data_IF_764454272467
#
_entry.id   IF_764454272467
#
_cell.length_a   1.000
_cell.length_b   1.000
_cell.length_c   1.000
_cell.angle_alpha   90.00
_cell.angle_beta   90.00
_cell.angle_gamma   90.00
#
_symmetry.space_group_name_H-M   'P 1'
#
loop_
_entity.id
_entity.type
_entity.pdbx_description
1 polymer ?
#
# COMPACT_ATOMS: atom_id res chain seq x y z
N UNK A 1 -11.15 -42.24 -34.07
CA UNK A 1 -10.39 -40.23 -34.30
C UNK A 1 -10.18 -39.74 -33.17
N UNK A 2 -10.44 -39.42 -31.87
CA UNK A 2 -9.69 -38.87 -30.89
C UNK A 2 -8.99 -39.24 -30.30
N UNK A 3 -8.07 -39.93 -30.25
CA UNK A 3 -6.17 -39.93 -29.88
C UNK A 3 -5.29 -39.01 -30.66
N UNK A 4 -5.24 -39.35 -31.75
CA UNK A 4 -4.34 -38.31 -32.67
C UNK A 4 -4.75 -36.97 -32.36
N UNK A 5 -5.65 -36.56 -32.36
CA UNK A 5 -6.01 -35.12 -31.75
C UNK A 5 -5.32 -34.27 -30.44
N UNK A 6 -5.77 -35.58 -29.22
CA UNK A 6 -4.86 -34.93 -27.79
C UNK A 6 -4.03 -35.09 -28.06
N UNK A 7 -2.82 -36.11 -28.64
CA UNK A 7 -1.36 -35.70 -29.01
C UNK A 7 -0.66 -34.69 -29.48
N UNK A 8 -1.51 -34.37 -30.81
CA UNK A 8 -1.08 -33.28 -31.14
C UNK A 8 -1.11 -31.40 -30.39
N UNK A 9 -2.39 -31.90 -29.68
CA UNK A 9 -2.17 -30.57 -28.85
C UNK A 9 -1.42 -30.76 -27.63
N UNK A 10 -0.85 -32.06 -26.97
CA UNK A 10 0.20 -32.27 -26.18
C UNK A 10 1.43 -31.75 -26.71
N UNK A 11 1.47 -31.84 -28.24
CA UNK A 11 2.90 -31.58 -29.09
C UNK A 11 2.88 -30.11 -28.48
N UNK A 12 1.91 -29.01 -29.27
CA UNK A 12 2.13 -27.91 -29.22
C UNK A 12 1.59 -27.63 -27.97
N UNK A 13 1.63 -27.46 -27.10
CA UNK A 13 1.54 -26.96 -25.99
C UNK A 13 3.10 -27.44 -25.21
N UNK A 14 3.69 -28.47 -25.36
CA UNK A 14 5.38 -28.18 -24.94
C UNK A 14 6.04 -27.53 -25.98
N UNK A 15 5.53 -27.50 -27.37
CA UNK A 15 6.59 -26.38 -27.73
C UNK A 15 6.48 -25.11 -27.23
N UNK A 16 5.28 -24.56 -27.75
CA UNK A 16 4.73 -23.54 -26.79
C UNK A 16 5.70 -22.50 -25.26
N UNK A 17 5.34 -24.07 -24.46
CA UNK A 17 6.31 -23.69 -23.17
C UNK A 17 8.11 -23.50 -23.51
N UNK A 18 8.41 -24.68 -24.03
CA UNK A 18 9.75 -24.55 -24.68
C UNK A 18 10.78 -23.31 -25.20
N UNK A 19 9.41 -22.35 -25.81
CA UNK A 19 9.37 -20.95 -26.45
C UNK A 19 9.47 -20.28 -25.54
N UNK A 20 8.59 -20.12 -24.56
CA UNK A 20 8.09 -19.13 -23.86
C UNK A 20 9.60 -19.37 -22.85
N UNK A 21 10.14 -20.19 -22.55
CA UNK A 21 11.14 -20.61 -21.68
C UNK A 21 12.44 -20.08 -22.26
N UNK A 22 12.85 -20.45 -23.41
CA UNK A 22 13.82 -19.62 -23.96
C UNK A 22 13.63 -18.52 -24.34
N UNK A 23 12.87 -17.60 -24.19
CA UNK A 23 12.41 -16.23 -24.54
C UNK A 23 12.71 -15.78 -23.34
N UNK A 24 12.39 -15.81 -21.96
CA UNK A 24 12.52 -15.86 -20.74
C UNK A 24 14.29 -15.86 -20.52
N UNK A 25 14.69 -16.95 -20.62
CA UNK A 25 16.49 -17.25 -20.81
C UNK A 25 17.52 -16.20 -21.47
N UNK A 26 16.67 -15.58 -22.26
CA UNK A 26 16.79 -14.20 -23.32
C UNK A 26 17.34 -13.37 -22.63
N UNK A 27 15.94 -12.95 -22.12
CA UNK A 27 15.17 -11.97 -21.33
C UNK A 27 16.54 -11.50 -20.20
N UNK A 28 16.66 -12.70 -19.16
CA UNK A 28 17.60 -12.70 -17.94
C UNK A 28 18.57 -12.63 -18.61
N UNK A 29 19.36 -13.22 -20.12
CA UNK A 29 20.86 -12.33 -19.85
C UNK A 29 20.84 -11.31 -20.98
N UNK A 30 19.43 -10.25 -21.14
CA UNK A 30 19.69 -8.99 -21.87
C UNK A 30 19.33 -8.46 -20.56
N UNK A 31 18.62 -8.08 -19.20
CA UNK A 31 18.75 -7.59 -18.36
C UNK A 31 19.42 -8.07 -17.18
N UNK A 32 20.85 -7.82 -16.97
CA UNK A 32 21.55 -7.98 -15.45
C UNK A 32 20.90 -7.89 -14.21
N UNK A 33 21.15 -8.22 -13.70
CA UNK A 33 19.96 -8.63 -12.13
C UNK A 33 19.62 -7.35 -11.63
N UNK A 34 18.17 -6.90 -11.39
CA UNK A 34 18.16 -5.37 -10.61
C UNK A 34 18.39 -6.40 -8.96
N UNK A 35 19.79 -5.50 -8.86
CA UNK A 35 20.32 -5.29 -7.50
C UNK A 35 19.07 -5.10 -6.43
N UNK A 36 17.88 -6.03 -6.05
CA UNK A 36 17.44 -5.67 -4.56
C UNK A 36 18.81 -6.29 -3.93
N UNK A 37 19.40 -6.09 -3.06
CA UNK A 37 19.65 -6.23 -1.65
C UNK A 37 18.86 -6.45 -0.75
N UNK A 38 18.55 -7.91 -0.49
CA UNK A 38 17.72 -8.39 0.39
C UNK A 38 17.90 -7.76 1.70
N UNK A 39 17.17 -6.85 2.36
CA UNK A 39 17.31 -6.03 3.72
C UNK A 39 16.45 -7.75 4.42
N UNK A 40 17.39 -8.49 4.70
CA UNK A 40 16.58 -9.39 5.93
C UNK A 40 15.51 -8.35 6.94
N UNK A 41 14.36 -9.08 6.87
CA UNK A 41 13.70 -8.22 8.10
C UNK A 41 13.62 -8.85 9.24
N UNK A 42 14.39 -8.94 10.22
CA UNK A 42 14.76 -9.88 11.43
C UNK A 42 12.99 -9.13 12.41
N UNK A 43 12.52 -9.67 12.64
CA UNK A 43 11.09 -9.33 13.26
C UNK A 43 11.99 -9.34 14.91
N UNK A 44 12.29 -7.90 15.15
CA UNK A 44 12.02 -7.49 16.18
C UNK A 44 10.96 -6.88 16.70
N UNK A 45 10.09 -6.92 17.90
CA UNK A 45 9.03 -6.58 18.05
C UNK A 45 9.15 -5.11 18.61
N UNK A 46 7.79 -4.43 18.36
CA UNK A 46 7.15 -3.42 19.01
C UNK A 46 7.31 -2.85 20.25
N UNK A 47 8.25 -3.47 21.31
CA UNK A 47 7.89 -3.59 22.58
C UNK A 47 7.84 -2.17 23.42
N UNK A 48 6.47 -1.61 23.69
CA UNK A 48 6.49 -0.18 23.59
C UNK A 48 7.13 -0.09 24.95
N UNK A 49 7.65 1.13 25.36
CA UNK A 49 8.63 2.17 26.25
C UNK A 49 7.82 2.38 27.15
N UNK A 50 8.01 1.94 28.76
CA UNK A 50 7.43 1.99 30.00
C UNK A 50 8.14 3.16 30.71
N UNK A 51 7.15 3.77 30.81
CA UNK A 51 7.20 4.82 31.90
C UNK A 51 6.86 4.40 33.35
N UNK A 52 8.27 4.63 34.15
CA UNK A 52 8.08 4.22 35.38
C UNK A 52 7.87 5.69 36.40
N UNK A 53 6.86 5.37 37.17
CA UNK A 53 6.63 6.18 38.12
C UNK A 53 5.77 5.63 39.51
N UNK A 54 5.87 6.56 40.64
CA UNK A 54 6.76 5.63 41.75
C UNK A 54 5.38 5.22 42.95
N UNK A 55 5.99 3.98 43.43
CA UNK A 55 4.77 3.35 44.38
C UNK A 55 4.07 4.51 45.90
N UNK A 56 2.98 3.87 46.11
CA UNK A 56 2.42 3.71 47.44
C UNK A 56 1.76 2.66 48.46
N UNK A 57 2.03 2.02 49.51
CA UNK A 57 2.04 1.31 50.17
C UNK A 57 0.45 2.05 50.87
N UNK A 58 -0.42 0.46 51.46
CA UNK A 58 -1.38 0.54 52.05
C UNK A 58 -1.46 -1.15 52.50
N UNK A 59 -1.13 -1.40 53.64
CA UNK A 59 -1.22 -3.18 54.31
C UNK A 59 -2.89 -3.55 54.02
N UNK A 60 -2.82 -4.60 54.08
CA UNK A 60 -4.31 -5.58 54.20
C UNK A 60 -5.02 -5.40 55.30
N UNK A 61 -5.54 -6.52 56.33
CA UNK A 61 -6.02 -7.77 55.62
C UNK A 61 -6.81 -8.41 55.30
N UNK A 62 -6.68 -9.94 55.00
CA UNK A 62 -7.62 -11.15 55.74
C UNK A 62 -8.72 -11.79 54.93
N UNK A 63 -8.42 -13.16 54.90
CA UNK A 63 -9.52 -14.41 54.92
C UNK A 63 -10.75 -14.61 53.46
N UNK A 64 -10.58 -15.54 53.03
CA UNK A 64 -10.33 -17.37 53.17
C UNK A 64 -10.33 -17.88 52.16
N UNK A 65 -9.64 -19.27 51.99
CA UNK A 65 -9.51 -20.15 50.91
C UNK A 65 -10.77 -21.40 50.97
N UNK A 66 -11.54 -21.49 49.39
CA UNK A 66 -11.88 -22.80 49.68
C UNK A 66 -11.36 -23.27 47.92
N UNK A 67 -11.41 -24.25 47.99
CA UNK A 67 -10.79 -25.26 47.38
C UNK A 67 -12.01 -25.99 45.83
N UNK A 68 -11.33 -27.12 45.21
CA UNK A 68 -11.69 -27.29 43.52
C UNK A 68 -13.14 -27.81 43.50
N UNK A 69 -13.65 -27.26 42.53
CA UNK A 69 -15.00 -28.10 41.37
C UNK A 69 -14.67 -29.01 40.40
N UNK A 70 -13.82 -29.98 40.05
CA UNK A 70 -13.60 -30.75 39.36
C UNK A 70 -14.60 -31.02 38.39
N UNK A 71 -15.03 -30.55 37.59
CA UNK A 71 -15.97 -31.08 35.90
C UNK A 71 -15.11 -31.97 35.49
N UNK A 72 -15.80 -33.14 35.29
CA UNK A 72 -15.21 -33.95 34.57
C UNK A 72 -15.97 -33.89 32.34
N UNK A 73 -15.39 -33.01 32.23
CA UNK A 73 -15.85 -32.92 30.65
C UNK A 73 -14.39 -32.54 29.97
N UNK A 74 -13.20 -33.63 29.75
CA UNK A 74 -12.19 -33.62 28.64
C UNK A 74 -13.36 -33.44 27.36
N UNK A 75 -13.52 -32.30 26.72
CA UNK A 75 -13.99 -32.60 25.72
C UNK A 75 -12.25 -31.63 24.68
N UNK A 76 -11.44 -32.47 24.58
CA UNK A 76 -10.55 -32.67 23.03
C UNK A 76 -11.50 -32.71 21.81
N UNK A 77 -12.32 -31.85 21.62
CA UNK A 77 -12.71 -32.05 20.51
C UNK A 77 -11.47 -31.49 19.82
N UNK A 78 -10.83 -31.29 18.31
CA UNK A 78 -10.17 -30.06 17.91
C UNK A 78 -11.02 -28.73 17.84
N UNK A 79 -10.61 -28.54 18.68
CA UNK A 79 -10.62 -26.66 18.42
C UNK A 79 -10.57 -26.27 16.88
N UNK A 80 -11.68 -26.29 16.33
CA UNK A 80 -11.90 -25.28 14.99
C UNK A 80 -11.86 -23.77 15.48
N UNK A 81 -10.55 -23.39 16.11
CA UNK A 81 -10.57 -22.22 16.62
C UNK A 81 -10.68 -21.13 15.78
N UNK A 82 -11.80 -20.03 15.64
CA UNK A 82 -11.97 -19.23 14.59
C UNK A 82 -10.58 -18.74 14.48
N UNK A 83 -10.41 -18.39 13.07
CA UNK A 83 -8.65 -18.39 13.17
C UNK A 83 -8.73 -16.77 14.11
N UNK A 84 -7.42 -16.47 14.13
CA UNK A 84 -6.73 -15.56 14.99
C UNK A 84 -6.93 -13.82 13.76
N UNK A 85 -7.95 -13.08 14.97
CA UNK A 85 -7.49 -11.55 13.66
C UNK A 85 -5.92 -11.29 12.99
N UNK A 86 -4.85 -11.54 13.33
CA UNK A 86 -3.51 -11.72 12.93
C UNK A 86 -3.27 -13.14 12.12
N UNK A 87 -4.03 -14.16 11.96
CA UNK A 87 -3.60 -14.57 10.91
C UNK A 87 -4.68 -14.65 10.44
N UNK A 88 -5.49 -14.12 9.66
CA UNK A 88 -6.21 -13.42 8.64
C UNK A 88 -5.51 -12.03 8.07
N UNK A 89 -5.19 -11.39 9.40
CA UNK A 89 -4.42 -9.93 8.35
C UNK A 89 -3.16 -10.28 7.43
N UNK A 90 -1.90 -11.16 7.92
CA UNK A 90 -0.92 -11.87 6.80
C UNK A 90 -2.08 -12.81 6.17
N UNK A 91 -2.95 -13.56 5.90
CA UNK A 91 -3.22 -14.36 4.47
C UNK A 91 -4.03 -13.16 3.86
N UNK A 92 -4.59 -12.34 3.92
CA UNK A 92 -5.56 -11.68 3.59
C UNK A 92 -4.08 -10.15 2.76
N UNK A 93 -3.19 -9.81 3.28
CA UNK A 93 -2.15 -9.62 2.37
C UNK A 93 -1.41 -10.15 1.73
N UNK A 94 -0.92 -11.24 2.07
CA UNK A 94 -0.13 -12.29 0.66
C UNK A 94 -0.91 -12.83 -0.58
N UNK A 95 -2.85 -12.87 -0.18
CA UNK A 95 -3.44 -12.82 -1.13
C UNK A 95 -3.77 -11.25 -1.85
N UNK A 96 -3.76 -10.14 -1.72
CA UNK A 96 -3.92 -9.10 -1.99
C UNK A 96 -2.60 -8.85 -2.91
N UNK A 97 -1.24 -8.71 -2.23
CA UNK A 97 -0.17 -8.38 -2.86
C UNK A 97 0.28 -9.44 -4.30
N UNK A 98 -0.06 -10.91 -3.94
CA UNK A 98 0.37 -12.16 -4.89
C UNK A 98 -1.10 -11.51 -5.96
N UNK A 99 -2.54 -11.30 -5.83
CA UNK A 99 -3.09 -10.92 -6.94
C UNK A 99 -2.45 -9.41 -7.71
N UNK A 100 -1.98 -8.61 -7.12
CA UNK A 100 -1.18 -7.61 -7.28
C UNK A 100 -0.46 -7.62 -8.35
N UNK A 101 0.89 -8.49 -7.69
CA UNK A 101 1.95 -9.11 -8.69
C UNK A 101 1.05 -9.73 -10.32
N UNK A 102 0.25 -10.00 -10.59
CA UNK A 102 -0.29 -10.88 -11.24
C UNK A 102 -0.75 -10.05 -12.37
N UNK A 103 -1.62 -8.84 -11.81
CA UNK A 103 -1.62 -7.41 -12.50
C UNK A 103 -0.50 -7.11 -13.58
N UNK A 104 -0.06 -6.69 -12.45
CA UNK A 104 1.35 -6.25 -13.05
C UNK A 104 1.99 -7.21 -14.14
N UNK A 105 2.49 -8.16 -13.89
CA UNK A 105 2.40 -9.49 -14.86
C UNK A 105 2.09 -9.23 -16.35
N UNK A 106 0.36 -9.14 -16.07
CA UNK A 106 -0.33 -8.61 -17.61
C UNK A 106 -1.56 -9.63 -17.51
N UNK A 107 -1.94 -10.24 -15.98
CA UNK A 107 -3.36 -10.45 -15.82
C UNK A 107 -4.08 -10.37 -15.15
N UNK A 108 -5.22 -9.60 -16.18
CA UNK A 108 -6.13 -8.63 -16.71
C UNK A 108 -7.07 -9.01 -15.54
N UNK A 109 -7.58 -10.21 -15.03
CA UNK A 109 -8.57 -10.44 -14.61
C UNK A 109 -8.50 -10.86 -13.09
N UNK A 110 -6.94 -11.03 -12.97
CA UNK A 110 -6.74 -11.32 -11.14
C UNK A 110 -7.31 -10.49 -10.30
N UNK A 111 -7.20 -8.95 -10.58
CA UNK A 111 -7.93 -8.16 -9.54
C UNK A 111 -9.36 -8.26 -9.13
N UNK A 112 -10.15 -8.36 -10.30
CA UNK A 112 -11.45 -9.03 -9.85
C UNK A 112 -11.89 -10.47 -9.32
N UNK A 113 -10.95 -11.44 -9.79
CA UNK A 113 -11.12 -12.57 -9.23
C UNK A 113 -11.20 -12.99 -7.89
N UNK A 114 -9.50 -12.47 -7.35
CA UNK A 114 -9.24 -12.50 -6.20
C UNK A 114 -10.28 -11.39 -4.89
N UNK A 115 -10.96 -10.46 -5.50
CA UNK A 115 -11.65 -9.32 -5.02
C UNK A 115 -13.05 -10.32 -4.63
N UNK A 116 -13.69 -11.16 -5.98
CA UNK A 116 -15.10 -11.85 -5.77
C UNK A 116 -14.41 -12.69 -5.15
N UNK A 117 -13.23 -13.41 -4.48
CA UNK A 117 -12.97 -14.65 -3.65
C UNK A 117 -13.04 -14.52 -2.48
N UNK A 118 -12.31 -13.49 -2.12
CA UNK A 118 -12.13 -13.17 -0.63
C UNK A 118 -13.47 -12.13 -0.22
N UNK A 119 -14.62 -11.68 -1.17
CA UNK A 119 -15.83 -11.38 -0.50
C UNK A 119 -16.87 -12.08 -1.09
N UNK A 120 -16.55 -13.76 -1.72
CA UNK A 120 -17.88 -14.51 -1.89
C UNK A 120 -18.60 -15.27 -0.31
N UNK A 121 -19.54 -15.47 -0.91
CA UNK A 121 -20.07 -16.53 0.03
C UNK A 121 -19.77 -17.62 0.87
N UNK A 122 -19.37 -17.40 2.15
CA UNK A 122 -18.92 -18.43 2.89
C UNK A 122 -17.31 -17.70 3.38
N UNK A 123 -16.90 -16.74 3.07
CA UNK A 123 -15.68 -16.38 3.32
C UNK A 123 -16.04 -16.12 5.30
N UNK A 124 -15.03 -16.48 6.68
CA UNK A 124 -15.56 -15.78 7.44
C UNK A 124 -14.95 -14.71 7.95
N UNK A 125 -14.32 -13.94 6.86
CA UNK A 125 -13.96 -12.37 7.17
C UNK A 125 -14.82 -11.52 6.94
N UNK A 126 -15.06 -10.35 7.68
CA UNK A 126 -15.60 -8.97 8.17
C UNK A 126 -14.90 -8.38 6.87
N UNK A 127 -15.82 -7.66 6.25
CA UNK A 127 -15.68 -6.59 4.93
C UNK A 127 -15.02 -5.56 5.89
N UNK A 128 -14.76 -5.09 6.62
CA UNK A 128 -14.52 -3.94 7.37
C UNK A 128 -12.19 -4.46 7.69
N UNK A 129 -12.54 -5.95 8.12
CA UNK A 129 -11.32 -6.42 8.24
C UNK A 129 -10.46 -6.17 6.85
N UNK A 130 -11.02 -6.55 5.61
CA UNK A 130 -10.53 -6.83 4.48
C UNK A 130 -10.31 -5.06 3.99
N UNK A 131 -11.04 -4.77 4.19
CA UNK A 131 -10.38 -2.96 4.02
C UNK A 131 -9.66 -2.28 4.92
N UNK A 132 -9.68 -2.74 6.44
CA UNK A 132 -8.46 -2.35 7.21
C UNK A 132 -7.21 -3.00 6.58
N UNK A 133 -7.03 -4.08 6.09
CA UNK A 133 -5.97 -4.79 5.38
C UNK A 133 -5.56 -4.07 4.38
N UNK A 134 -6.74 -3.79 3.91
CA UNK A 134 -6.02 -3.13 2.07
C UNK A 134 -5.91 -2.24 2.72
N UNK A 135 -6.41 -1.10 3.51
CA UNK A 135 -5.89 0.39 3.63
C UNK A 135 -4.70 0.26 4.58
N UNK A 136 -3.99 -0.71 5.14
CA UNK A 136 -2.66 -0.40 5.56
C UNK A 136 -1.48 -0.94 4.49
N UNK A 137 -1.53 -1.93 3.87
CA UNK A 137 -1.14 -2.22 2.56
C UNK A 137 -0.69 -0.94 1.74
N UNK A 138 -1.74 -0.51 1.78
CA UNK A 138 -1.69 0.99 0.29
C UNK A 138 -0.98 2.00 1.25
N UNK A 139 -0.97 2.42 2.32
CA UNK A 139 -0.46 3.49 3.19
C UNK A 139 0.90 3.15 3.16
N UNK A 140 0.57 1.73 3.45
CA UNK A 140 2.69 1.61 3.44
C UNK A 140 3.25 1.33 2.36
N UNK A 141 2.49 1.40 0.99
CA UNK A 141 2.94 1.79 0.04
C UNK A 141 3.46 3.28 -0.58
N UNK A 142 2.48 3.70 0.04
CA UNK A 142 2.17 5.43 -0.57
C UNK A 142 3.90 5.92 0.46
N UNK A 143 4.03 5.29 1.37
CA UNK A 143 4.84 5.89 2.22
C UNK A 143 6.41 5.37 1.86
N UNK A 144 6.59 4.02 0.73
CA UNK A 144 7.22 4.17 0.12
C UNK A 144 7.31 4.71 -0.81
N UNK A 145 6.60 5.05 -1.78
CA UNK A 145 6.72 6.25 -3.09
C UNK A 145 7.09 7.62 -2.59
N UNK A 146 7.00 8.08 -1.21
CA UNK A 146 7.69 9.25 -0.80
C UNK A 146 9.52 9.45 -0.45
N UNK A 147 9.56 8.13 -0.50
CA UNK A 147 11.30 7.30 -0.06
C UNK A 147 11.64 7.49 -1.53
N UNK A 148 10.56 6.97 -2.04
CA UNK A 148 11.55 6.77 -3.84
C UNK A 148 10.87 8.55 -4.50
N UNK A 149 10.88 9.24 -4.24
CA UNK A 149 10.92 11.24 -4.78
C UNK A 149 9.43 11.19 -4.92
N UNK A 150 8.08 10.42 -5.16
CA UNK A 150 7.17 10.66 -5.62
C UNK A 150 6.50 10.92 -4.57
N UNK A 151 5.51 12.54 -5.28
CA UNK A 151 4.49 13.82 -4.28
C UNK A 151 3.27 12.81 -4.64
N UNK A 152 2.32 13.10 -3.76
CA UNK A 152 0.52 13.01 -3.67
C UNK A 152 0.06 13.55 -4.91
N UNK A 153 0.39 14.89 -5.57
CA UNK A 153 -0.24 14.80 -6.86
C UNK A 153 0.40 13.90 -8.01
N UNK A 154 1.38 13.73 -7.86
CA UNK A 154 2.35 12.90 -9.02
C UNK A 154 1.29 11.43 -8.99
N UNK A 155 1.21 10.62 -7.70
CA UNK A 155 0.75 9.36 -7.58
C UNK A 155 -1.07 10.22 -8.32
N UNK A 156 -1.84 10.71 -7.69
CA UNK A 156 -2.50 10.72 -8.40
C UNK A 156 -2.79 11.21 -9.77
N UNK A 157 -2.13 11.67 -10.40
CA UNK A 157 -1.82 11.85 -12.06
C UNK A 157 -1.56 10.97 -12.41
N UNK A 158 -0.86 9.81 -11.74
CA UNK A 158 -0.43 8.60 -12.50
C UNK A 158 -1.42 7.75 -12.66
N UNK A 159 -2.69 7.31 -11.31
CA UNK A 159 -3.40 6.81 -11.31
C UNK A 159 -4.79 7.40 -12.44
N UNK A 160 -5.02 8.44 -12.63
CA UNK A 160 -5.50 9.03 -13.40
C UNK A 160 -5.37 8.44 -15.06
N UNK A 161 -4.01 8.58 -15.52
CA UNK A 161 -3.52 8.04 -16.73
C UNK A 161 -3.73 6.61 -16.81
N UNK A 162 -3.14 5.77 -15.89
CA UNK A 162 -3.13 4.44 -15.99
C UNK A 162 -4.01 3.50 -15.65
N UNK A 163 -5.29 4.34 -14.83
CA UNK A 163 -6.31 3.47 -14.08
C UNK A 163 -7.50 4.36 -14.72
N UNK A 164 -8.52 3.88 -13.91
CA UNK A 164 -10.36 4.85 -13.82
C UNK A 164 -10.28 5.81 -13.01
N UNK A 165 -10.92 6.70 -12.92
CA UNK A 165 -11.25 8.09 -11.78
C UNK A 165 -11.71 7.33 -10.73
N UNK A 166 -11.90 6.07 -10.25
CA UNK A 166 -12.62 5.33 -8.79
C UNK A 166 -11.26 5.06 -8.34
N UNK A 167 -10.10 4.55 -9.09
CA UNK A 167 -8.92 4.58 -8.75
C UNK A 167 -8.00 6.06 -8.20
N UNK A 168 -8.36 7.21 -8.78
CA UNK A 168 -7.99 8.02 -8.15
C UNK A 168 -8.73 8.72 -7.00
N UNK A 169 -9.48 9.02 -7.19
CA UNK A 169 -10.62 9.08 -5.62
C UNK A 169 -10.19 8.22 -4.76
N UNK A 170 -9.98 6.72 -5.00
CA UNK A 170 -10.08 5.83 -3.66
C UNK A 170 -8.25 6.05 -3.38
N UNK A 171 -7.76 6.19 -4.15
CA UNK A 171 -5.94 6.87 -4.08
C UNK A 171 -5.66 8.20 -3.35
N UNK A 172 -6.68 9.42 -3.35
CA UNK A 172 -6.46 10.34 -2.41
C UNK A 172 -6.89 10.32 -1.23
N UNK A 173 -8.24 9.38 -0.68
CA UNK A 173 -8.48 9.07 0.23
C UNK A 173 -7.15 8.08 1.11
N UNK A 174 -6.70 7.13 0.61
CA UNK A 174 -5.28 6.86 1.35
C UNK A 174 -4.63 7.35 1.79
N UNK A 175 -3.96 8.20 0.60
CA UNK A 175 -2.84 9.60 0.76
C UNK A 175 -3.27 10.68 1.58
N UNK A 176 -5.03 10.64 2.22
CA UNK A 176 -4.99 11.70 3.04
C UNK A 176 -5.24 10.68 3.97
N UNK A 177 -5.46 9.89 4.55
CA UNK A 177 -5.87 8.70 5.65
C UNK A 177 -3.92 8.83 5.93
N UNK A 178 -2.92 8.40 4.88
CA UNK A 178 -1.88 8.15 5.84
C UNK A 178 -0.83 9.59 5.45
N UNK A 179 -1.36 10.97 5.34
CA UNK A 179 -0.91 12.06 5.64
C UNK A 179 -1.42 12.22 7.25
N UNK A 180 -2.53 12.48 7.57
CA UNK A 180 -2.48 12.20 9.33
C UNK A 180 -1.43 11.51 10.35
N UNK A 181 -0.76 10.90 10.06
CA UNK A 181 0.32 10.32 10.25
C UNK A 181 1.25 11.10 11.04
N UNK A 182 1.72 12.15 10.00
CA UNK A 182 2.50 13.18 9.89
C UNK A 182 1.85 14.63 10.74
N UNK A 183 2.84 14.77 11.86
CA UNK A 183 2.93 16.10 12.25
C UNK A 183 2.66 17.50 11.45
N UNK A 184 1.94 18.13 11.34
CA UNK A 184 2.36 19.42 10.77
C UNK A 184 3.29 20.15 10.19
N UNK A 185 3.65 20.45 11.76
CA UNK A 185 5.17 20.85 11.86
C UNK A 185 6.45 20.16 11.12
N UNK A 186 6.25 19.16 11.00
CA UNK A 186 7.49 18.03 9.66
C UNK A 186 7.67 17.45 9.10
N UNK A 187 6.40 18.64 7.95
CA UNK A 187 5.99 18.61 6.83
C UNK A 187 5.95 19.74 5.78
N UNK A 188 6.81 19.55 5.11
CA UNK A 188 7.41 20.88 3.75
C UNK A 188 6.08 21.53 3.57
N UNK A 189 5.98 22.75 3.59
CA UNK A 189 4.59 23.60 3.04
C UNK A 189 4.09 23.59 1.67
N UNK A 190 5.21 23.14 0.60
CA UNK A 190 4.68 23.18 -0.60
C UNK A 190 3.92 21.53 -0.67
N UNK A 191 4.29 20.10 0.48
CA UNK A 191 3.52 19.58 0.66
C UNK A 191 2.55 19.13 1.24
N UNK A 192 2.26 20.20 2.18
CA UNK A 192 0.93 20.32 2.65
C UNK A 192 0.27 21.19 1.39
N UNK A 193 0.70 22.05 0.82
CA UNK A 193 -0.21 22.52 -0.20
C UNK A 193 -0.60 21.75 -1.11
N UNK A 194 0.05 20.54 -1.45
CA UNK A 194 -0.72 19.79 -2.26
C UNK A 194 -1.72 18.54 -1.80
N UNK A 195 -1.34 18.66 -0.64
CA UNK A 195 -2.40 17.75 0.48
C UNK A 195 -3.82 18.99 0.35
N UNK A 196 -3.50 19.85 0.88
CA UNK A 196 -4.71 20.78 0.51
C UNK A 196 -5.43 20.90 -0.57
N UNK A 197 -4.97 20.68 -1.65
CA UNK A 197 -5.45 20.99 -3.02
C UNK A 197 -5.64 19.67 -2.94
N UNK A 198 -5.84 18.34 -2.54
CA UNK A 198 -6.26 17.37 -2.70
C UNK A 198 -7.51 17.49 -0.97
N UNK A 199 -7.63 18.38 -0.73
CA UNK A 199 -8.83 18.52 0.10
C UNK A 199 -8.36 17.95 1.51
N UNK A 200 -7.11 17.94 1.76
CA UNK A 200 -6.35 17.18 2.98
C UNK A 200 -6.20 18.55 4.03
N UNK A 201 -7.49 19.46 4.69
CA UNK A 201 -7.65 20.25 5.62
C UNK A 201 -7.83 19.41 7.20
N UNK A 202 -7.57 18.30 7.05
CA UNK A 202 -7.83 17.42 8.25
C UNK A 202 -6.88 17.91 9.12
N UNK A 203 -7.36 18.60 10.26
CA UNK A 203 -6.78 18.69 11.40
C UNK A 203 -6.19 17.10 12.23
N UNK A 204 -4.68 17.08 12.42
CA UNK A 204 -4.27 15.63 13.14
C UNK A 204 -5.39 15.70 14.28
N UNK A 205 -5.66 14.36 14.34
CA UNK A 205 -6.54 13.71 15.09
C UNK A 205 -5.24 13.24 15.77
N UNK A 206 -5.27 13.85 17.23
CA UNK A 206 -4.32 13.16 18.14
C UNK A 206 -4.42 12.43 18.99
N UNK A 207 -6.40 11.53 18.81
CA UNK A 207 -6.44 10.65 19.15
C UNK A 207 -7.39 9.76 18.59
N UNK A 208 -6.81 9.28 17.72
CA UNK A 208 -8.17 8.53 17.04
C UNK A 208 -7.38 6.95 17.44
N UNK A 209 -8.21 6.11 18.20
CA UNK A 209 -8.21 4.94 18.41
C UNK A 209 -8.35 3.70 17.18
N UNK A 210 -8.20 3.86 16.34
CA UNK A 210 -7.56 3.09 15.19
C UNK A 210 -6.72 3.44 14.01
N UNK A 211 -5.96 3.09 13.27
CA UNK A 211 -4.36 3.68 12.47
C UNK A 211 -5.41 3.65 11.12
N UNK A 212 -6.57 3.25 10.82
CA UNK A 212 -7.50 3.63 9.79
C UNK A 212 -8.64 4.18 9.85
N UNK A 213 -8.96 5.28 8.69
CA UNK A 213 -10.25 5.31 8.66
C UNK A 213 -11.24 4.43 8.06
N UNK A 214 -12.55 4.79 9.15
CA UNK A 214 -13.60 3.42 9.23
C UNK A 214 -14.34 3.32 7.66
N UNK A 215 -14.43 5.12 7.53
CA UNK A 215 -15.04 5.35 5.91
C UNK A 215 -14.03 4.33 4.76
N UNK A 216 -12.75 4.76 4.80
CA UNK A 216 -12.23 4.49 3.92
C UNK A 216 -12.05 2.77 3.71
N UNK A 217 -11.80 2.43 5.50
CA UNK A 217 -11.44 0.58 5.45
C UNK A 217 -13.18 0.28 5.18
N UNK A 218 -14.07 0.95 5.25
CA UNK A 218 -16.08 0.53 4.48
C UNK A 218 -15.96 0.31 3.18
N UNK A 219 -15.58 1.04 2.80
CA UNK A 219 -15.25 1.56 1.04
C UNK A 219 -14.41 0.26 0.34
N UNK A 220 -12.98 0.33 0.83
CA UNK A 220 -12.22 -0.63 0.75
C UNK A 220 -12.52 -2.34 1.07
N UNK A 221 -13.55 -2.84 2.00
CA UNK A 221 -13.85 -3.54 1.95
C UNK A 221 -15.05 -4.56 0.99
N UNK A 222 -15.30 -3.41 0.08
CA UNK A 222 -16.43 -4.03 -1.02
C UNK A 222 -15.24 -4.86 -2.14
N UNK A 223 -15.93 -5.72 -3.18
CA UNK A 223 -16.00 -6.21 -4.05
C UNK A 223 -14.69 -5.02 -4.52
N UNK A 224 -16.17 -4.19 -5.12
CA UNK A 224 -15.30 -3.17 -5.36
C UNK A 224 -14.03 -2.34 -5.39
N UNK A 225 -13.74 -1.88 -4.09
CA UNK A 225 -12.53 -1.54 -3.00
C UNK A 225 -11.49 -2.74 -3.31
N UNK A 226 -11.88 -3.49 -3.43
CA UNK A 226 -10.64 -4.76 -3.04
C UNK A 226 -10.24 -4.70 -4.50
N UNK A 227 -10.94 -4.65 -5.53
CA UNK A 227 -10.51 -4.55 -6.86
C UNK A 227 -9.54 -3.60 -6.91
N UNK A 228 -9.95 -2.44 -7.35
CA UNK A 228 -9.35 -1.28 -7.05
C UNK A 228 -8.17 -0.94 -6.52
N UNK A 229 -8.00 -1.70 -5.35
CA UNK A 229 -6.92 -1.61 -4.42
C UNK A 229 -5.48 -2.41 -4.77
N UNK A 230 -6.19 -3.58 -5.30
CA UNK A 230 -5.37 -4.74 -6.01
C UNK A 230 -4.91 -3.60 -7.38
N UNK A 231 -5.14 -3.30 -7.98
CA UNK A 231 -5.15 -2.17 -9.05
C UNK A 231 -3.66 -1.30 -9.13
N UNK A 232 -3.99 -0.78 -7.79
CA UNK A 232 -3.68 0.48 -7.08
C UNK A 232 -2.40 -0.22 -6.75
N UNK A 233 -2.14 -1.27 -6.13
CA UNK A 233 -0.93 -2.29 -5.77
C UNK A 233 0.35 -2.60 -7.01
N UNK A 234 -0.32 -3.12 -7.69
CA UNK A 234 -0.12 -3.22 -9.06
C UNK A 234 0.88 -2.17 -10.08
N UNK A 235 -0.14 -1.11 -9.59
CA UNK A 235 0.30 0.31 -10.36
C UNK A 235 1.46 0.64 -9.90
N UNK A 236 1.58 0.62 -8.27
CA UNK A 236 3.03 0.85 -7.47
C UNK A 236 4.37 0.15 -7.38
N UNK A 237 3.85 -1.27 -8.27
CA UNK A 237 4.67 -2.16 -7.93
C UNK A 237 5.94 -1.55 -9.56
N UNK A 238 5.59 -1.25 -10.46
CA UNK A 238 5.90 -0.30 -11.74
C UNK A 238 6.21 1.01 -11.67
N UNK A 239 6.26 1.90 -10.46
CA UNK A 239 6.64 2.72 -10.43
C UNK A 239 8.10 3.24 -10.77
N UNK A 240 8.62 3.45 -11.12
CA UNK A 240 10.66 3.92 -11.23
C UNK A 240 10.50 4.88 -9.82
N UNK A 241 11.92 4.68 -9.03
CA UNK A 241 12.11 5.28 -8.16
C UNK A 241 13.15 7.19 -9.12
N UNK A 242 12.23 8.19 -8.24
CA UNK A 242 12.37 9.37 -9.09
C UNK A 242 13.14 10.20 -8.29
N UNK A 243 13.62 11.41 -8.63
CA UNK A 243 14.58 12.30 -7.79
C UNK A 243 13.57 12.87 -6.42
N UNK A 244 14.25 12.66 -5.25
CA UNK A 244 13.57 13.56 -4.51
C UNK A 244 13.56 15.12 -4.56
N UNK A 245 12.52 15.75 -4.74
CA UNK A 245 12.26 16.92 -5.07
C UNK A 245 11.97 18.19 -3.64
N UNK A 246 11.10 17.23 -2.39
CA UNK A 246 10.98 17.87 -1.17
C UNK A 246 11.78 16.80 -0.14
N UNK A 247 11.53 17.23 1.58
CA UNK A 247 11.87 16.64 2.03
C UNK A 247 11.05 15.33 2.50
N UNK A 248 11.12 14.29 2.42
CA UNK A 248 9.52 13.17 3.13
C UNK A 248 9.00 14.00 4.04
N UNK A 249 7.61 13.75 3.82
CA UNK A 249 6.77 13.51 5.08
C UNK A 249 7.37 13.03 6.67
N UNK A 250 7.52 14.48 7.44
CA UNK A 250 8.02 13.56 8.89
C UNK A 250 9.23 13.72 8.95
N UNK A 251 10.27 14.47 8.27
CA UNK A 251 11.61 14.26 8.04
C UNK A 251 12.13 15.73 7.76
N UNK A 252 10.96 16.73 7.78
CA UNK A 252 11.19 18.39 7.85
C UNK A 252 11.32 18.89 8.79
N UNK A 253 12.55 19.99 9.04
CA UNK A 253 13.45 20.15 10.58
C UNK A 253 12.43 21.58 10.35
N UNK A 254 11.86 22.22 11.02
CA UNK A 254 11.55 23.30 11.18
C UNK A 254 12.97 24.60 11.54
N UNK A 255 12.91 25.24 10.37
CA UNK A 255 14.29 25.55 10.05
C UNK A 255 14.99 25.70 9.11
N UNK A 256 14.84 24.55 8.03
CA UNK A 256 15.24 24.36 6.99
C UNK A 256 14.73 25.10 5.58
N UNK A 257 15.05 27.01 5.85
CA UNK A 257 14.33 27.51 4.88
C UNK A 257 15.58 27.56 3.66
N UNK A 258 15.42 26.61 2.35
CA UNK A 258 15.55 26.95 1.46
C UNK A 258 15.00 27.12 0.66
N UNK A 259 14.31 27.76 1.02
CA UNK A 259 13.15 28.67 0.08
C UNK A 259 14.30 29.28 -1.14
N UNK A 260 14.83 29.12 -2.13
CA UNK A 260 15.27 29.44 -3.12
C UNK A 260 14.19 30.42 -3.57
N UNK A 261 14.88 31.87 -2.76
CA UNK A 261 14.35 32.94 -3.91
C UNK A 261 15.13 32.65 -4.98
N UNK A 262 13.45 32.40 -5.94
CA UNK A 262 13.44 31.96 -7.38
C UNK A 262 13.31 33.37 -7.57
N UNK A 263 14.13 34.67 -8.16
CA UNK A 263 14.60 35.72 -8.67
C UNK A 263 13.13 35.66 -10.02
N UNK A 264 11.84 35.88 -9.37
CA UNK A 264 10.38 35.94 -10.39
C UNK A 264 11.24 36.82 -11.35
N UNK A 265 11.99 37.64 -12.17
CA UNK A 265 12.68 38.06 -13.25
C UNK A 265 13.40 36.82 -13.93
N UNK A 266 13.86 35.64 -13.59
CA UNK A 266 14.31 34.85 -14.19
C UNK A 266 13.45 33.63 -14.40
N UNK A 267 12.22 33.71 -13.65
CA UNK A 267 11.35 33.46 -14.23
C UNK A 267 10.36 33.83 -15.23
N UNK A 268 10.43 35.16 -15.43
CA UNK A 268 9.86 35.34 -16.52
C UNK A 268 10.44 35.90 -18.24
N UNK A 269 11.85 35.75 -17.52
CA UNK A 269 13.18 35.60 -18.56
C UNK A 269 12.66 34.00 -19.26
N UNK A 270 12.34 32.78 -18.60
CA UNK A 270 12.04 31.52 -18.76
C UNK A 270 11.01 31.31 -19.41
N UNK A 271 10.38 32.55 -18.85
CA UNK A 271 8.73 32.20 -19.66
C UNK A 271 8.82 32.85 -21.06
N UNK A 272 9.44 33.72 -21.46
CA UNK A 272 9.72 34.37 -22.19
C UNK A 272 10.19 33.86 -23.38
N UNK A 273 11.63 33.11 -22.74
CA UNK A 273 12.65 32.69 -23.83
C UNK A 273 12.21 30.87 -24.58
N UNK A 274 11.00 30.34 -23.07
CA UNK A 274 10.05 29.14 -23.89
C UNK A 274 9.32 29.93 -24.74
N UNK A 275 8.05 30.59 -25.02
CA UNK A 275 7.25 31.56 -25.34
C UNK A 275 8.03 32.28 -27.05
N UNK A 276 9.26 32.12 -26.68
CA UNK A 276 10.18 32.36 -28.26
C UNK A 276 10.30 31.11 -28.89
N UNK A 277 10.50 30.17 -28.44
CA UNK A 277 11.07 29.10 -28.61
C UNK A 277 9.79 27.90 -29.53
N UNK A 278 8.30 28.43 -29.09
CA UNK A 278 7.29 27.49 -29.22
C UNK A 278 6.94 28.66 -30.53
N UNK A 279 7.32 29.91 -30.77
CA UNK A 279 6.98 30.81 -32.08
C UNK A 279 7.80 30.63 -33.35
N UNK A 280 8.47 29.92 -33.18
CA UNK A 280 9.64 29.13 -34.33
C UNK A 280 9.24 28.93 -35.14
N UNK A 281 8.49 29.46 -36.53
CA UNK A 281 7.85 28.60 -37.51
C UNK A 281 9.03 27.47 -38.10
N UNK A 282 9.24 25.97 -37.95
CA UNK A 282 9.39 25.50 -38.55
C UNK A 282 8.93 25.48 -40.50
N UNK A 283 10.18 25.56 -41.31
CA UNK A 283 9.70 25.61 -42.73
C UNK A 283 9.28 24.39 -43.31
N UNK A 284 8.15 24.04 -43.63
CA UNK A 284 7.70 23.05 -44.65
C UNK A 284 8.54 22.08 -45.65
#
# INVERSE_FOLDING_TARGET
MGKRNRERRATKQRQRRSTAQRRREHDQKRYGEPGFPGAGFDGAGFAGTGFAGPANGGRGPTRSPSEPSSSPYDGTGPSQGRPNPGEWAEAIEITLRTAANAVATGAKHAAADCAAELTGPGVPIPATQLGRVAAICLSGLVSQTWQTGWQPRDLVAVAGRRLEQEHAVLLIDVIRDEARAYRPSTVDPRWRAQLGALGGDAEPSRQRPDPVDADLAGRLGTQAGLRCAIEIIAMFYVLPAIRLLLPVPGTAHAGERDGVDVDERALARVRALLAKAESTEFPE
#
